data_IF_983347013161
#
_entry.id   IF_983347013161
#
_cell.length_a   1.000
_cell.length_b   1.000
_cell.length_c   1.000
_cell.angle_alpha   90.00
_cell.angle_beta   90.00
_cell.angle_gamma   90.00
#
_symmetry.space_group_name_H-M   'P 1'
#
loop_
_entity.id
_entity.type
_entity.pdbx_description
1 polymer ?
#
# COMPACT_ATOMS: atom_id res chain seq x y z
N UNK A 1 59.21 -41.87 12.52
CA UNK A 1 59.67 -40.81 13.14
C UNK A 1 59.33 -40.96 14.71
N UNK A 2 59.65 -40.76 16.16
CA UNK A 2 58.89 -40.76 17.29
C UNK A 2 57.95 -39.70 17.02
N UNK A 3 56.86 -39.89 17.77
CA UNK A 3 56.76 -39.63 19.54
C UNK A 3 57.27 -38.07 20.30
N UNK A 4 57.07 -37.39 20.80
CA UNK A 4 56.46 -37.38 22.41
C UNK A 4 55.60 -36.55 22.60
N UNK A 5 54.40 -36.66 23.22
CA UNK A 5 53.72 -36.87 24.51
C UNK A 5 53.85 -35.53 25.91
N UNK A 6 52.39 -35.29 26.49
CA UNK A 6 52.02 -34.67 27.97
C UNK A 6 51.14 -33.80 27.19
N UNK A 7 50.31 -33.40 28.51
CA UNK A 7 50.41 -33.93 29.69
C UNK A 7 48.56 -32.90 30.48
N UNK A 8 47.77 -34.35 31.02
CA UNK A 8 47.03 -33.73 32.16
C UNK A 8 47.22 -32.81 33.35
N UNK A 9 47.17 -32.12 34.46
CA UNK A 9 45.20 -32.06 34.20
C UNK A 9 45.07 -31.00 35.27
N UNK A 10 43.35 -30.67 35.83
CA UNK A 10 42.97 -29.46 36.88
C UNK A 10 43.19 -30.94 38.11
N UNK A 11 42.06 -30.13 38.90
CA UNK A 11 41.77 -28.47 39.64
C UNK A 11 42.19 -28.21 41.09
N UNK A 12 41.55 -27.14 41.96
CA UNK A 12 41.01 -26.73 43.09
C UNK A 12 40.87 -26.38 43.76
N UNK A 13 40.59 -25.09 44.47
CA UNK A 13 39.80 -24.71 45.84
C UNK A 13 40.91 -24.31 46.84
N UNK A 14 40.28 -23.30 47.84
CA UNK A 14 40.22 -22.17 48.91
C UNK A 14 41.75 -22.35 49.20
N UNK A 15 41.96 -20.58 49.75
CA UNK A 15 41.01 -19.40 50.37
C UNK A 15 41.86 -18.58 51.48
N UNK A 16 41.10 -17.20 52.25
CA UNK A 16 41.61 -16.52 52.69
C UNK A 16 42.55 -15.26 52.27
N UNK A 17 42.79 -13.83 52.55
CA UNK A 17 41.73 -12.98 53.62
C UNK A 17 42.18 -11.63 52.60
N UNK A 18 41.39 -10.63 53.33
CA UNK A 18 40.51 -9.67 54.11
C UNK A 18 40.68 -8.69 54.62
N UNK A 19 40.36 -7.17 54.19
CA UNK A 19 40.51 -6.33 54.87
C UNK A 19 39.58 -5.21 54.09
N UNK A 20 38.83 -4.73 54.37
CA UNK A 20 38.11 -3.24 55.11
C UNK A 20 38.71 -2.12 54.65
N UNK A 21 38.08 -0.93 54.88
CA UNK A 21 36.61 -0.88 55.64
C UNK A 21 36.48 0.52 55.07
N UNK A 22 35.28 1.15 54.05
CA UNK A 22 34.18 1.48 54.55
C UNK A 22 33.76 3.34 54.96
N UNK A 23 32.74 3.49 54.63
CA UNK A 23 32.49 5.23 54.73
C UNK A 23 32.34 6.38 53.41
N UNK A 24 31.09 6.66 53.30
CA UNK A 24 29.78 6.97 53.23
C UNK A 24 29.73 8.69 54.08
N UNK A 25 28.89 9.87 53.34
CA UNK A 25 28.06 10.52 53.84
C UNK A 25 27.78 11.54 52.64
N UNK A 26 26.65 11.55 52.43
CA UNK A 26 25.36 12.41 52.14
C UNK A 26 24.66 13.14 53.39
N UNK A 27 23.62 13.61 53.76
CA UNK A 27 22.91 14.64 52.41
C UNK A 27 22.16 15.99 52.23
N UNK A 28 21.65 16.63 51.88
CA UNK A 28 19.91 17.45 51.77
C UNK A 28 20.37 18.79 52.17
N UNK A 29 20.02 19.68 51.51
CA UNK A 29 19.00 20.68 52.38
C UNK A 29 18.05 21.17 51.16
N UNK A 30 16.87 21.69 51.96
CA UNK A 30 15.30 21.77 50.84
C UNK A 30 14.66 22.84 52.03
N UNK A 31 14.07 24.00 51.18
CA UNK A 31 13.11 24.89 51.39
C UNK A 31 12.47 25.03 49.84
N UNK A 32 11.04 25.22 50.47
CA UNK A 32 9.92 25.93 51.18
C UNK A 32 9.86 26.94 50.78
N UNK A 33 8.94 28.50 51.24
CA UNK A 33 7.60 28.40 50.98
C UNK A 33 6.89 29.11 50.14
N UNK A 34 5.66 30.34 49.75
CA UNK A 34 4.37 30.31 50.59
C UNK A 34 3.31 30.67 49.81
N UNK A 35 2.41 30.01 49.09
CA UNK A 35 0.89 30.18 48.96
C UNK A 35 0.35 31.35 48.91
N UNK A 36 -0.84 31.04 48.31
CA UNK A 36 -1.88 32.10 47.94
C UNK A 36 -2.91 31.33 46.76
N UNK A 37 -4.43 31.48 46.21
CA UNK A 37 -5.10 32.48 46.85
C UNK A 37 -5.63 32.40 45.61
N UNK A 38 -7.07 32.43 45.34
CA UNK A 38 -8.43 31.78 45.74
C UNK A 38 -9.23 31.72 44.45
N UNK A 39 -10.54 30.78 45.30
CA UNK A 39 -11.73 30.86 44.52
C UNK A 39 -12.48 31.80 43.47
N UNK A 40 -13.05 31.01 42.91
CA UNK A 40 -14.59 31.40 42.59
C UNK A 40 -15.50 30.40 41.28
N UNK A 41 -16.48 30.53 41.79
CA UNK A 41 -17.33 29.46 41.13
C UNK A 41 -19.01 30.59 40.67
N UNK A 42 -19.49 30.72 39.00
CA UNK A 42 -20.91 30.96 38.64
C UNK A 42 -20.83 30.45 37.57
N UNK A 43 -22.19 29.75 37.05
CA UNK A 43 -23.27 29.64 37.56
C UNK A 43 -23.66 31.03 37.33
N UNK A 44 -24.47 31.48 35.87
CA UNK A 44 -25.12 32.34 35.65
C UNK A 44 -26.64 31.69 34.73
N UNK A 45 -27.40 31.09 35.80
CA UNK A 45 -29.00 30.94 34.92
C UNK A 45 -29.64 32.09 34.02
N UNK A 46 -29.99 31.54 32.54
CA UNK A 46 -31.10 32.73 32.47
C UNK A 46 -31.57 31.70 31.40
N UNK A 47 -33.32 31.83 31.31
CA UNK A 47 -34.12 31.10 30.88
C UNK A 47 -34.89 31.46 30.11
N UNK A 48 -35.03 31.32 28.80
CA UNK A 48 -36.37 31.46 27.80
C UNK A 48 -36.44 29.91 27.41
N UNK A 49 -37.88 29.26 27.28
CA UNK A 49 -38.88 29.68 26.68
C UNK A 49 -39.23 29.97 24.95
N UNK A 50 -39.78 29.60 24.42
CA UNK A 50 -40.60 28.66 24.49
C UNK A 50 -41.70 28.04 22.88
N UNK A 51 -41.97 26.54 23.09
CA UNK A 51 -42.64 25.76 21.86
C UNK A 51 -41.78 25.94 20.89
N UNK A 52 -42.11 24.91 20.23
CA UNK A 52 -43.64 24.12 19.69
C UNK A 52 -43.55 23.10 18.52
N UNK A 53 -44.00 21.83 18.61
CA UNK A 53 -44.04 21.29 17.70
C UNK A 53 -42.70 20.48 17.22
N UNK A 54 -43.03 19.50 16.38
CA UNK A 54 -43.79 18.69 16.28
C UNK A 54 -43.34 16.87 15.88
N UNK A 55 -44.66 16.04 16.94
CA UNK A 55 -44.20 14.44 16.76
C UNK A 55 -45.27 14.24 15.74
N UNK A 56 -45.13 13.37 14.79
CA UNK A 56 -46.11 12.68 13.97
C UNK A 56 -44.79 11.08 14.11
N UNK A 57 -45.77 10.38 14.60
CA UNK A 57 -45.56 8.80 14.24
C UNK A 57 -45.97 8.24 12.90
N UNK A 58 -45.26 7.59 12.18
CA UNK A 58 -46.32 6.53 10.98
C UNK A 58 -45.37 5.10 10.92
N UNK A 59 -46.38 4.35 11.29
CA UNK A 59 -46.00 3.37 12.26
C UNK A 59 -45.79 2.07 10.73
N UNK A 60 -44.85 1.28 10.69
CA UNK A 60 -45.06 0.30 9.78
C UNK A 60 -45.23 -0.19 8.65
N UNK A 61 -43.48 -0.33 7.78
CA UNK A 61 -43.76 -1.80 7.13
C UNK A 61 -42.44 -2.84 7.03
N UNK A 62 -42.78 -4.15 7.56
CA UNK A 62 -41.91 -4.43 7.15
C UNK A 62 -41.79 -5.66 6.08
N UNK A 63 -40.67 -5.50 5.63
CA UNK A 63 -40.22 -6.61 4.14
C UNK A 63 -39.14 -7.00 3.86
N UNK A 64 -39.00 -8.15 3.43
CA UNK A 64 -37.48 -8.70 3.54
C UNK A 64 -36.47 -8.64 2.10
N UNK A 65 -35.55 -8.11 2.17
CA UNK A 65 -34.72 -7.90 0.69
C UNK A 65 -33.09 -7.73 1.49
N UNK A 66 -32.81 -8.62 2.08
CA UNK A 66 -31.37 -8.83 1.31
C UNK A 66 -30.30 -9.60 0.06
N UNK A 67 -29.52 -9.32 0.25
CA UNK A 67 -28.42 -10.23 -0.89
C UNK A 67 -28.80 -9.90 -2.25
N UNK A 68 -28.22 -8.54 -2.70
CA UNK A 68 -27.91 -8.11 -4.14
C UNK A 68 -26.63 -6.90 -4.34
N UNK A 69 -25.88 -7.15 -3.27
CA UNK A 69 -24.20 -6.69 -3.63
C UNK A 69 -22.30 -7.17 -3.09
N UNK A 70 -22.40 -8.11 -4.25
CA UNK A 70 -21.60 -8.97 -3.73
C UNK A 70 -20.89 -9.04 -5.28
N UNK A 71 -19.51 -8.67 -5.49
CA UNK A 71 -18.61 -8.60 -6.94
C UNK A 71 -19.65 -7.97 -7.95
N UNK A 72 -18.45 -6.57 -7.83
CA UNK A 72 -18.23 -5.62 -9.18
C UNK A 72 -18.24 -4.58 -8.94
N UNK A 73 -17.04 -3.65 -9.59
CA UNK A 73 -17.23 -2.33 -10.05
C UNK A 73 -18.53 -2.46 -10.89
N UNK A 74 -19.30 -1.47 -11.05
CA UNK A 74 -20.59 -1.51 -12.18
C UNK A 74 -20.18 -1.84 -13.21
N UNK A 75 -20.57 -1.99 -14.14
CA UNK A 75 -20.05 -2.25 -15.75
C UNK A 75 -21.22 -0.90 -16.51
N UNK A 76 -20.46 -0.18 -17.16
CA UNK A 76 -21.08 0.65 -17.60
C UNK A 76 -22.00 0.42 -18.57
N UNK A 77 -23.42 0.60 -19.72
CA UNK A 77 -23.99 -0.21 -19.73
C UNK A 77 -23.97 0.41 -21.33
N UNK A 78 -23.22 -0.27 -22.45
CA UNK A 78 -23.17 0.31 -23.70
C UNK A 78 -24.61 -0.77 -24.66
N UNK A 79 -25.48 0.75 -25.32
CA UNK A 79 -26.45 -0.10 -26.52
C UNK A 79 -25.55 -0.69 -27.45
N UNK A 80 -26.27 -1.64 -28.04
CA UNK A 80 -25.66 -1.63 -29.59
C UNK A 80 -26.14 -0.51 -30.77
N UNK A 81 -24.75 -0.04 -31.57
CA UNK A 81 -24.95 0.17 -32.68
C UNK A 81 -24.82 -0.67 -34.03
N UNK A 82 -25.26 -0.82 -34.83
CA UNK A 82 -24.92 -1.87 -35.79
C UNK A 82 -23.80 -1.48 -36.55
N UNK A 83 -23.38 -2.15 -37.52
CA UNK A 83 -22.34 -2.23 -38.25
C UNK A 83 -22.55 -1.00 -39.71
N UNK A 84 -21.22 -0.27 -39.18
CA UNK A 84 -20.62 0.87 -40.75
C UNK A 84 -19.17 0.75 -40.64
N UNK A 85 -18.67 0.37 -41.39
CA UNK A 85 -17.16 0.50 -41.94
C UNK A 85 -16.13 1.61 -41.29
N UNK A 86 -15.12 1.31 -41.06
CA UNK A 86 -14.22 2.42 -40.75
C UNK A 86 -13.48 3.41 -41.53
N UNK A 87 -13.58 4.49 -41.16
CA UNK A 87 -12.91 5.32 -42.21
C UNK A 87 -12.05 5.77 -42.64
N UNK A 88 -10.72 5.47 -43.82
CA UNK A 88 -9.71 5.43 -43.85
C UNK A 88 -9.27 7.75 -43.74
N UNK A 89 -7.95 7.19 -43.02
CA UNK A 89 -7.55 8.64 -42.48
C UNK A 89 -6.92 9.35 -43.37
N UNK A 90 -6.78 9.66 -44.73
CA UNK A 90 -6.60 10.29 -45.60
C UNK A 90 -5.80 12.17 -45.11
N UNK A 91 -4.84 12.41 -45.37
CA UNK A 91 -4.38 13.51 -44.67
C UNK A 91 -4.88 14.39 -46.02
N UNK A 92 -5.14 15.98 -45.40
CA UNK A 92 -5.85 16.81 -46.25
C UNK A 92 -4.41 17.18 -47.02
N UNK A 93 -4.64 18.00 -47.98
CA UNK A 93 -3.72 19.06 -49.06
C UNK A 93 -4.27 20.43 -49.02
N UNK A 94 -3.22 21.14 -48.52
CA UNK A 94 -3.21 22.65 -48.44
C UNK A 94 -4.40 23.25 -49.51
N UNK A 95 -5.28 24.14 -49.80
CA UNK A 95 -5.72 24.99 -50.43
C UNK A 95 -6.22 25.82 -49.13
N UNK A 96 -5.64 27.23 -49.85
CA UNK A 96 -6.25 28.39 -49.29
C UNK A 96 -7.65 28.79 -49.84
N UNK A 97 -8.52 29.05 -48.84
CA UNK A 97 -9.34 30.14 -49.62
C UNK A 97 -9.70 31.00 -48.42
N UNK A 98 -10.19 32.26 -48.33
CA UNK A 98 -10.48 33.20 -47.30
C UNK A 98 -12.12 33.24 -47.00
N UNK A 99 -12.94 33.08 -45.71
CA UNK A 99 -14.07 33.50 -45.74
C UNK A 99 -14.56 33.53 -43.85
N UNK A 100 -14.47 34.71 -43.37
CA UNK A 100 -15.23 35.54 -42.63
C UNK A 100 -16.36 35.20 -42.05
N UNK A 101 -16.74 34.45 -40.78
CA UNK A 101 -18.08 35.10 -39.92
C UNK A 101 -17.37 34.58 -38.55
N UNK A 102 -17.78 35.67 -37.87
CA UNK A 102 -17.73 34.93 -36.51
C UNK A 102 -19.06 34.72 -35.85
N UNK A 103 -19.03 34.06 -34.59
CA UNK A 103 -19.79 33.53 -33.70
C UNK A 103 -19.23 33.68 -32.85
N UNK A 104 -20.01 34.52 -31.85
CA UNK A 104 -19.55 34.60 -30.31
C UNK A 104 -19.64 32.76 -29.41
N UNK A 105 -18.10 33.42 -28.62
CA UNK A 105 -18.65 32.20 -27.35
C UNK A 105 -19.22 33.03 -26.27
N UNK A 106 -20.20 33.02 -25.72
CA UNK A 106 -20.60 33.33 -24.56
C UNK A 106 -20.00 32.55 -23.28
N UNK A 107 -19.39 33.01 -22.15
CA UNK A 107 -18.73 32.29 -21.33
C UNK A 107 -19.42 32.46 -20.17
N UNK A 108 -19.81 31.72 -19.80
CA UNK A 108 -20.69 30.99 -18.36
C UNK A 108 -19.20 31.31 -17.14
N UNK A 109 -19.09 32.26 -16.55
CA UNK A 109 -18.49 32.34 -15.26
C UNK A 109 -19.16 32.89 -13.89
N UNK A 110 -18.43 31.70 -13.30
CA UNK A 110 -19.00 31.48 -11.60
C UNK A 110 -19.00 29.65 -11.08
N UNK A 111 -18.44 29.45 -9.95
CA UNK A 111 -17.93 30.62 -8.93
C UNK A 111 -16.63 31.00 -9.26
N UNK A 112 -16.38 31.94 -8.39
CA UNK A 112 -15.03 32.66 -8.26
C UNK A 112 -13.99 31.54 -7.67
N UNK A 113 -12.73 31.19 -8.04
CA UNK A 113 -11.70 30.72 -7.82
C UNK A 113 -10.76 31.86 -7.93
N UNK A 114 -9.88 32.14 -6.79
CA UNK A 114 -8.79 33.49 -6.75
C UNK A 114 -7.61 32.89 -6.72
N UNK A 115 -6.78 32.58 -7.76
CA UNK A 115 -5.66 32.42 -8.26
C UNK A 115 -4.22 33.18 -7.42
N UNK A 116 -4.86 33.27 -6.02
CA UNK A 116 -3.93 34.29 -5.39
C UNK A 116 -2.97 32.61 -4.40
N UNK A 117 -1.45 32.89 -5.60
CA UNK A 117 -0.91 32.00 -4.89
C UNK A 117 -0.77 30.79 -4.52
N UNK A 118 -0.93 29.73 -5.61
CA UNK A 118 -0.15 28.61 -5.62
C UNK A 118 1.36 28.65 -5.86
N UNK A 119 1.84 28.58 -4.33
CA UNK A 119 3.41 28.49 -4.37
C UNK A 119 3.85 27.42 -5.73
N UNK A 120 4.75 27.59 -6.39
CA UNK A 120 5.39 26.90 -7.14
C UNK A 120 5.58 25.30 -6.46
N UNK A 121 5.52 24.09 -6.51
CA UNK A 121 5.89 23.41 -5.63
C UNK A 121 7.20 22.87 -6.10
N UNK A 122 8.12 23.69 -5.39
CA UNK A 122 9.83 23.36 -6.02
C UNK A 122 10.09 22.03 -6.24
N UNK A 123 11.07 22.44 -7.01
CA UNK A 123 11.26 20.88 -8.12
C UNK A 123 11.94 19.77 -7.33
N UNK A 124 12.71 19.75 -6.49
CA UNK A 124 13.45 18.98 -6.38
C UNK A 124 12.62 17.79 -5.49
N UNK A 125 12.64 16.92 -5.80
CA UNK A 125 12.46 15.60 -5.33
C UNK A 125 13.03 13.94 -4.86
N UNK A 126 12.92 14.27 -3.50
CA UNK A 126 13.68 13.16 -3.11
C UNK A 126 12.80 11.37 -3.22
N UNK A 127 13.63 10.67 -3.82
CA UNK A 127 13.04 9.44 -4.02
C UNK A 127 13.82 8.70 -2.59
N UNK A 128 12.80 8.00 -2.40
CA UNK A 128 12.72 6.83 -0.92
C UNK A 128 12.77 5.67 -1.10
N UNK A 129 13.32 4.80 -0.63
CA UNK A 129 13.08 3.24 -0.39
C UNK A 129 13.83 2.91 0.80
N UNK A 130 13.15 1.88 1.25
CA UNK A 130 13.88 0.54 2.08
C UNK A 130 13.63 -0.57 1.98
N UNK A 131 15.55 -1.00 2.38
CA UNK A 131 16.12 -2.14 2.10
C UNK A 131 16.06 -3.02 2.93
N UNK A 132 15.65 -4.58 2.94
CA UNK A 132 16.21 -5.73 4.01
C UNK A 132 16.49 -6.93 2.91
N UNK A 133 18.03 -7.41 3.02
CA UNK A 133 18.80 -8.60 2.42
C UNK A 133 17.93 -8.33 1.05
N UNK A 134 18.51 -7.40 0.47
CA UNK A 134 18.15 -7.32 -1.16
C UNK A 134 19.31 -6.74 -1.85
N UNK A 135 20.29 -7.85 -1.85
CA UNK A 135 21.58 -7.62 -2.38
C UNK A 135 21.52 -7.99 -4.04
N UNK A 136 20.95 -8.89 -4.04
CA UNK A 136 20.17 -9.27 -5.46
C UNK A 136 19.08 -8.35 -6.28
N UNK A 137 18.76 -7.15 -5.77
CA UNK A 137 17.86 -6.28 -6.37
C UNK A 137 18.55 -5.09 -6.39
N UNK A 138 18.69 -4.49 -5.01
CA UNK A 138 19.03 -3.25 -5.08
C UNK A 138 20.08 -2.51 -6.39
N UNK A 139 20.91 -3.36 -6.95
CA UNK A 139 21.88 -2.24 -8.08
C UNK A 139 20.72 -2.57 -9.44
N UNK A 140 19.89 -3.00 -9.77
CA UNK A 140 18.62 -3.15 -10.63
C UNK A 140 17.52 -1.66 -10.41
N UNK A 141 17.55 -1.87 -8.95
CA UNK A 141 16.96 -0.55 -8.29
C UNK A 141 17.59 0.37 -8.62
N UNK A 142 19.07 0.96 -8.08
CA UNK A 142 19.78 2.15 -8.83
C UNK A 142 20.58 2.26 -10.33
N UNK A 143 20.21 1.45 -10.83
CA UNK A 143 20.39 1.61 -12.43
C UNK A 143 19.12 2.27 -13.49
N UNK A 144 17.78 1.62 -12.41
CA UNK A 144 16.86 2.16 -13.34
C UNK A 144 16.18 3.27 -13.00
N UNK A 145 16.87 4.00 -11.29
CA UNK A 145 16.82 5.46 -11.35
C UNK A 145 18.16 6.23 -11.86
N UNK A 146 18.94 5.96 -12.24
CA UNK A 146 20.15 6.60 -12.91
C UNK A 146 19.77 6.39 -14.26
N UNK A 147 19.11 5.86 -14.85
CA UNK A 147 18.39 6.08 -16.66
C UNK A 147 17.33 6.84 -16.55
N UNK A 148 16.73 7.28 -15.19
CA UNK A 148 15.33 8.07 -15.54
C UNK A 148 15.25 9.61 -16.41
N UNK A 149 14.51 9.69 -16.92
CA UNK A 149 14.62 10.91 -17.76
C UNK A 149 14.65 12.21 -17.01
N UNK A 150 13.58 12.31 -16.02
CA UNK A 150 14.12 13.52 -15.19
C UNK A 150 15.01 12.80 -13.47
N UNK A 151 15.91 12.96 -13.79
CA UNK A 151 17.12 12.21 -12.62
C UNK A 151 16.21 12.73 -11.12
N UNK A 152 16.80 12.11 -10.05
CA UNK A 152 16.30 12.50 -8.72
C UNK A 152 17.26 13.03 -7.80
N UNK A 153 16.42 14.67 -7.17
CA UNK A 153 17.69 15.24 -6.80
C UNK A 153 18.24 15.12 -5.61
N UNK A 154 17.54 13.99 -4.61
CA UNK A 154 18.00 12.98 -3.66
C UNK A 154 17.66 11.61 -3.80
N UNK A 155 18.27 10.99 -3.22
CA UNK A 155 18.08 9.42 -2.89
C UNK A 155 18.09 8.80 -1.71
N UNK A 156 17.10 8.86 -0.91
CA UNK A 156 17.03 8.37 0.33
C UNK A 156 16.97 6.82 0.98
N UNK A 157 17.82 5.91 0.96
CA UNK A 157 17.59 4.42 1.21
C UNK A 157 18.12 4.19 3.08
N UNK A 158 17.07 3.44 3.27
CA UNK A 158 17.20 3.42 4.73
C UNK A 158 17.41 1.62 4.73
N UNK A 159 18.56 1.02 5.44
CA UNK A 159 18.47 -0.43 5.71
C UNK A 159 18.12 -0.83 7.17
N UNK A 160 17.31 -1.92 7.03
CA UNK A 160 16.25 -2.63 8.44
C UNK A 160 17.31 -3.33 9.20
N UNK A 161 18.95 -3.27 8.71
CA UNK A 161 19.43 -4.36 9.10
C UNK A 161 20.08 -5.81 8.51
N UNK A 162 20.61 -5.50 7.34
CA UNK A 162 20.79 -6.62 6.41
C UNK A 162 21.96 -7.40 6.93
N UNK A 163 22.05 -8.68 6.45
CA UNK A 163 22.95 -9.32 6.44
C UNK A 163 23.71 -10.07 5.57
N UNK A 164 23.69 -9.69 4.70
CA UNK A 164 24.14 -10.34 2.60
C UNK A 164 24.88 -9.47 2.17
N UNK A 165 25.15 -8.54 2.53
CA UNK A 165 25.62 -7.71 2.13
C UNK A 165 25.04 -6.00 1.08
N UNK A 166 23.99 -6.19 1.47
CA UNK A 166 22.91 -5.03 0.76
C UNK A 166 23.32 -3.37 1.46
N UNK A 167 23.99 -3.60 3.01
CA UNK A 167 24.29 -2.65 3.19
C UNK A 167 25.98 -1.75 2.98
N UNK A 168 26.67 -3.10 2.95
CA UNK A 168 27.85 -3.01 2.11
C UNK A 168 27.98 -2.14 0.66
N UNK A 169 27.03 -2.87 -0.27
CA UNK A 169 27.02 -2.50 -1.07
C UNK A 169 26.45 -0.64 -1.06
N UNK A 170 25.44 -0.65 -0.39
CA UNK A 170 24.59 0.77 -0.86
C UNK A 170 25.46 2.03 0.32
N UNK A 171 26.46 1.37 1.07
CA UNK A 171 27.70 2.53 0.97
C UNK A 171 29.02 2.81 0.01
N UNK A 172 28.89 1.68 -0.25
CA UNK A 172 29.54 1.64 -2.39
C UNK A 172 28.71 2.66 -2.82
N UNK A 173 27.36 2.14 -3.28
CA UNK A 173 26.46 3.32 -3.97
C UNK A 173 26.27 4.88 -3.63
N UNK A 174 26.71 4.96 -2.52
CA UNK A 174 26.52 6.30 -1.22
C UNK A 174 27.49 6.99 -2.06
N UNK A 175 28.93 6.60 -2.01
CA UNK A 175 30.50 7.32 -1.92
C UNK A 175 30.44 7.45 -3.55
N UNK A 176 30.49 6.23 -4.34
CA UNK A 176 30.87 6.49 -5.67
C UNK A 176 29.98 5.98 -7.24
N UNK A 177 28.57 5.67 -6.50
CA UNK A 177 27.32 5.74 -7.46
C UNK A 177 27.09 6.95 -7.93
N UNK A 178 26.23 6.74 -9.28
CA UNK A 178 25.83 7.16 -10.64
C UNK A 178 24.30 8.69 -9.61
N UNK A 179 24.35 8.42 -8.69
CA UNK A 179 23.10 9.26 -8.54
C UNK A 179 23.54 9.68 -6.65
N UNK A 180 22.80 10.72 -6.27
CA UNK A 180 23.15 11.76 -5.06
C UNK A 180 22.19 10.50 -3.45
N UNK A 181 22.81 9.22 -3.30
CA UNK A 181 22.08 8.38 -2.75
C UNK A 181 22.85 8.77 -0.93
N UNK A 182 21.72 8.87 -0.25
CA UNK A 182 22.10 9.05 1.18
C UNK A 182 21.70 7.24 1.97
N UNK A 183 22.92 6.86 2.15
CA UNK A 183 22.41 5.80 2.69
C UNK A 183 22.25 6.07 4.51
N UNK A 184 21.49 5.53 4.92
CA UNK A 184 20.72 5.16 6.52
C UNK A 184 20.72 3.88 7.03
N UNK A 185 21.18 3.59 7.91
CA UNK A 185 21.27 2.13 8.57
C UNK A 185 20.06 2.30 9.89
N UNK A 186 19.39 1.82 9.68
CA UNK A 186 18.11 1.72 11.11
C UNK A 186 17.76 0.27 11.55
N UNK A 187 18.80 -0.75 12.05
CA UNK A 187 18.57 -1.79 12.23
C UNK A 187 17.56 -2.26 13.14
N UNK A 188 16.78 -3.23 12.43
CA UNK A 188 15.79 -3.78 13.15
C UNK A 188 14.32 -2.83 13.10
N UNK A 189 14.28 -2.26 12.15
CA UNK A 189 12.85 -1.16 11.90
C UNK A 189 12.57 -2.34 10.86
N UNK A 190 10.95 -1.84 10.91
CA UNK A 190 9.90 -2.37 9.90
C UNK A 190 9.55 -1.26 8.44
N UNK A 191 9.00 -1.46 7.69
CA UNK A 191 9.42 -0.51 6.51
C UNK A 191 8.35 0.18 6.74
N UNK A 192 7.13 0.69 8.12
CA UNK A 192 6.46 2.63 8.12
C UNK A 192 7.74 2.85 8.39
N UNK A 193 8.76 1.98 9.68
CA UNK A 193 9.78 3.20 10.20
C UNK A 193 10.88 3.53 9.50
N UNK A 194 10.96 2.87 8.57
CA UNK A 194 12.65 2.87 7.47
C UNK A 194 11.64 3.99 6.32
N UNK A 195 10.46 4.30 6.06
CA UNK A 195 9.35 5.40 5.59
C UNK A 195 10.19 6.68 5.79
N UNK A 196 9.55 6.79 7.01
CA UNK A 196 9.55 7.59 7.97
C UNK A 196 10.79 8.43 8.31
N UNK A 197 12.18 7.35 8.42
CA UNK A 197 13.28 8.00 9.04
C UNK A 197 13.92 8.30 7.36
N UNK A 198 13.40 7.88 6.09
CA UNK A 198 13.85 8.45 4.76
C UNK A 198 13.62 9.85 4.76
N UNK A 199 12.55 9.96 5.35
CA UNK A 199 11.28 11.11 4.73
C UNK A 199 11.78 12.19 5.63
N UNK A 200 12.51 12.18 7.01
CA UNK A 200 12.69 12.51 7.86
C UNK A 200 14.05 13.57 7.86
N UNK A 201 15.01 12.41 6.88
CA UNK A 201 15.89 13.24 6.67
C UNK A 201 16.41 13.36 4.98
N UNK A 202 15.17 13.16 4.30
CA UNK A 202 15.09 13.81 3.13
C UNK A 202 15.25 15.45 3.26
N UNK A 203 15.69 15.84 1.95
CA UNK A 203 15.68 17.59 1.70
C UNK A 203 14.63 17.80 0.66
N UNK A 204 14.23 17.13 -0.20
CA UNK A 204 12.87 17.83 -0.96
C UNK A 204 11.67 17.88 -0.67
N UNK A 205 10.85 18.47 -1.12
CA UNK A 205 9.47 18.77 -0.60
C UNK A 205 8.02 18.37 -1.04
N UNK A 206 9.01 17.12 -2.21
CA UNK A 206 8.20 16.20 -2.78
C UNK A 206 8.90 14.78 -2.31
N UNK A 207 8.19 13.57 -2.06
CA UNK A 207 8.51 12.79 -1.48
C UNK A 207 8.13 11.47 -2.80
N UNK A 208 8.81 11.35 -3.37
CA UNK A 208 8.28 9.50 -3.93
C UNK A 208 9.18 8.20 -4.01
N UNK A 209 8.25 7.48 -3.24
CA UNK A 209 8.52 6.37 -2.59
C UNK A 209 8.35 5.56 -3.11
N UNK A 210 9.70 4.27 -3.33
CA UNK A 210 9.40 3.25 -4.08
C UNK A 210 10.12 1.89 -3.41
N UNK A 211 10.21 0.65 -3.67
CA UNK A 211 10.34 -0.33 -3.00
C UNK A 211 11.69 -0.88 -3.66
N UNK A 212 12.55 -1.49 -2.71
CA UNK A 212 13.63 -2.11 -3.21
C UNK A 212 13.94 -2.83 -4.47
N UNK A 213 13.13 -3.93 -4.41
CA UNK A 213 12.34 -5.69 -5.24
C UNK A 213 12.38 -5.05 -6.84
N UNK A 214 12.06 -3.39 -6.94
CA UNK A 214 11.23 -2.75 -8.47
C UNK A 214 12.24 -2.80 -9.22
N UNK A 215 11.98 -2.49 -10.49
CA UNK A 215 12.82 -1.83 -11.51
C UNK A 215 11.89 -1.06 -12.34
N UNK A 216 11.84 0.40 -12.26
CA UNK A 216 11.22 1.86 -13.07
C UNK A 216 11.19 1.59 -14.44
N UNK A 217 10.09 2.23 -14.56
CA UNK A 217 9.67 2.75 -15.86
C UNK A 217 10.75 4.04 -16.32
N UNK A 218 11.82 4.16 -17.64
CA UNK A 218 12.52 5.70 -17.77
C UNK A 218 12.15 6.85 -17.16
N UNK A 219 10.38 6.84 -18.00
CA UNK A 219 9.77 8.15 -17.23
C UNK A 219 8.97 8.19 -15.74
N UNK A 220 9.23 7.51 -15.19
CA UNK A 220 8.84 7.15 -13.86
C UNK A 220 8.61 8.14 -13.30
N UNK A 221 9.94 9.19 -12.90
CA UNK A 221 10.04 10.27 -12.13
C UNK A 221 9.12 11.37 -12.44
N UNK A 222 9.51 11.31 -14.03
CA UNK A 222 8.70 12.42 -14.69
C UNK A 222 7.41 11.98 -14.35
N UNK A 223 7.10 11.26 -14.59
CA UNK A 223 5.18 10.81 -14.52
C UNK A 223 4.77 10.89 -13.51
N UNK A 224 5.59 10.70 -12.10
CA UNK A 224 4.74 10.35 -10.86
C UNK A 224 4.96 11.95 -10.13
N UNK A 225 5.92 12.83 -10.88
CA UNK A 225 6.27 14.19 -10.37
C UNK A 225 5.21 15.21 -11.22
N UNK A 226 4.73 14.82 -12.33
CA UNK A 226 4.09 15.82 -13.33
C UNK A 226 2.91 16.47 -12.52
N UNK A 227 1.83 16.07 -12.10
CA UNK A 227 0.76 16.38 -11.21
C UNK A 227 0.77 17.36 -9.84
N UNK A 228 1.87 17.68 -9.42
CA UNK A 228 2.74 18.36 -8.41
C UNK A 228 2.61 19.86 -8.98
N UNK A 229 3.14 19.94 -10.23
CA UNK A 229 2.71 21.24 -11.06
C UNK A 229 1.76 21.71 -11.30
N UNK A 230 0.39 21.08 -11.04
CA UNK A 230 -1.14 21.27 -10.71
C UNK A 230 -1.55 21.14 -9.61
N UNK A 231 -1.10 21.39 -8.66
CA UNK A 231 -1.37 21.42 -6.98
C UNK A 231 -1.88 20.42 -6.99
N UNK A 232 -2.01 19.01 -6.96
CA UNK A 232 -1.97 17.74 -6.84
C UNK A 232 -1.37 17.37 -5.01
N UNK A 233 -1.36 17.16 -4.28
CA UNK A 233 -0.91 16.75 -2.87
C UNK A 233 -0.53 14.77 -2.64
N UNK A 234 -1.16 13.96 -3.42
CA UNK A 234 -0.51 13.02 -3.72
C UNK A 234 -0.62 12.54 -5.29
N UNK A 235 -0.01 11.76 -5.44
CA UNK A 235 0.06 11.11 -7.16
C UNK A 235 0.21 9.36 -6.77
N UNK A 236 -0.85 8.90 -7.00
CA UNK A 236 -0.84 7.48 -7.63
C UNK A 236 -0.03 7.08 -8.49
N UNK A 237 0.92 5.95 -8.54
CA UNK A 237 1.11 5.25 -10.00
C UNK A 237 0.82 4.04 -10.21
N UNK A 238 1.48 3.07 -11.52
CA UNK A 238 1.03 2.03 -11.19
C UNK A 238 2.37 0.92 -11.20
N UNK A 239 1.71 -0.44 -11.05
CA UNK A 239 2.58 -1.28 -10.69
C UNK A 239 2.00 -2.61 -11.72
N UNK A 240 3.05 -3.24 -12.52
CA UNK A 240 2.84 -4.91 -12.82
C UNK A 240 4.17 -6.12 -12.48
N UNK A 241 3.62 -6.84 -12.61
CA UNK A 241 4.66 -7.97 -12.72
C UNK A 241 5.14 -8.01 -13.70
N UNK A 242 6.80 -8.28 -13.18
CA UNK A 242 7.88 -8.90 -13.89
C UNK A 242 8.18 -10.12 -13.43
N UNK A 243 7.21 -11.19 -14.20
CA UNK A 243 7.52 -12.88 -13.72
C UNK A 243 8.58 -13.47 -14.67
N UNK A 244 9.21 -14.19 -14.26
CA UNK A 244 10.47 -15.01 -14.50
C UNK A 244 9.75 -16.04 -14.71
N UNK A 245 8.76 -16.68 -15.28
CA UNK A 245 8.50 -18.36 -15.42
C UNK A 245 6.99 -18.42 -15.09
N UNK A 246 6.47 -19.91 -15.70
CA UNK A 246 5.22 -19.81 -15.11
C UNK A 246 4.39 -20.11 -13.76
N UNK A 247 4.97 -20.20 -12.78
CA UNK A 247 4.35 -20.04 -11.24
C UNK A 247 4.05 -18.42 -11.49
N UNK A 248 5.22 -17.31 -11.30
CA UNK A 248 5.42 -16.01 -11.46
C UNK A 248 4.07 -15.69 -12.25
N UNK A 249 4.13 -16.04 -13.65
CA UNK A 249 3.32 -15.64 -14.69
C UNK A 249 1.63 -16.03 -13.86
N UNK A 250 1.54 -16.99 -13.30
CA UNK A 250 0.29 -17.30 -13.06
C UNK A 250 -0.35 -16.45 -12.04
N UNK A 251 0.86 -15.98 -10.81
CA UNK A 251 0.76 -15.60 -9.60
C UNK A 251 0.56 -13.68 -9.76
N UNK A 252 1.09 -13.72 -10.85
CA UNK A 252 0.62 -12.05 -11.36
C UNK A 252 -0.82 -11.98 -11.83
N UNK A 253 -1.11 -12.47 -13.18
CA UNK A 253 -2.60 -12.79 -13.50
C UNK A 253 -3.41 -12.93 -12.13
N UNK A 254 -3.09 -13.54 -11.15
CA UNK A 254 -4.12 -14.22 -10.25
C UNK A 254 -4.25 -13.42 -9.05
N UNK A 255 -3.76 -12.47 -9.24
CA UNK A 255 -3.42 -11.77 -7.64
C UNK A 255 -3.70 -10.01 -7.77
N UNK A 256 -3.04 -9.45 -9.40
CA UNK A 256 -2.87 -7.63 -9.49
C UNK A 256 -3.74 -7.38 -10.31
N UNK A 257 -4.30 -6.17 -10.52
CA UNK A 257 -5.09 -5.73 -11.54
C UNK A 257 -3.94 -5.72 -13.04
N UNK A 258 -4.70 -5.65 -14.08
CA UNK A 258 -4.03 -5.23 -15.07
C UNK A 258 -4.49 -2.97 -15.20
N UNK A 259 -4.24 -2.64 -15.91
CA UNK A 259 -4.70 -1.07 -16.31
C UNK A 259 -6.44 -0.62 -16.60
N UNK A 260 -6.69 -2.00 -17.29
CA UNK A 260 -8.18 -2.11 -17.82
C UNK A 260 -9.20 -2.28 -16.86
N UNK A 261 -8.23 -2.68 -15.36
CA UNK A 261 -9.61 -3.32 -14.26
C UNK A 261 -9.27 -2.24 -12.72
N UNK A 262 -8.20 -1.27 -13.35
CA UNK A 262 -8.41 -0.15 -12.81
C UNK A 262 -9.51 0.98 -12.87
N UNK A 263 -10.13 1.68 -11.95
CA UNK A 263 -10.87 3.11 -11.98
C UNK A 263 -9.97 4.20 -10.76
N UNK A 264 -9.58 5.05 -12.26
CA UNK A 264 -8.85 6.27 -11.54
C UNK A 264 -9.38 6.68 -10.52
N UNK A 265 -10.31 7.05 -10.37
CA UNK A 265 -11.52 8.00 -9.44
C UNK A 265 -11.16 6.84 -7.82
N UNK A 266 -10.62 5.78 -7.56
CA UNK A 266 -10.96 5.28 -6.39
C UNK A 266 -9.52 4.36 -6.33
N UNK A 267 -8.67 4.34 -7.14
CA UNK A 267 -7.16 3.39 -7.25
C UNK A 267 -6.75 4.19 -5.69
N UNK A 268 -6.45 3.33 -4.77
CA UNK A 268 -5.75 3.55 -4.06
C UNK A 268 -4.15 3.75 -4.18
N UNK A 269 -3.00 4.30 -3.89
CA UNK A 269 -1.69 4.16 -4.43
C UNK A 269 -1.19 3.05 -3.59
N UNK A 270 0.33 2.59 -3.91
CA UNK A 270 1.25 1.53 -3.31
C UNK A 270 2.43 1.96 -3.25
N UNK A 271 2.72 1.90 -2.20
CA UNK A 271 4.64 2.21 -1.67
C UNK A 271 5.37 1.95 -2.99
N UNK A 272 5.37 0.86 -3.84
CA UNK A 272 6.18 1.00 -5.30
C UNK A 272 5.89 1.50 -5.89
N UNK A 273 5.11 2.95 -6.06
CA UNK A 273 4.74 3.72 -6.83
C UNK A 273 3.77 4.73 -6.51
N UNK A 274 4.46 5.97 -5.61
CA UNK A 274 3.64 6.91 -5.21
C UNK A 274 4.56 7.90 -4.69
N UNK A 275 3.74 9.09 -5.32
CA UNK A 275 4.72 10.68 -4.53
C UNK A 275 3.88 11.03 -3.77
N UNK A 276 4.20 11.83 -2.96
CA UNK A 276 3.54 12.94 -2.32
C UNK A 276 4.02 14.16 -1.19
N UNK A 277 3.28 15.08 -1.15
CA UNK A 277 4.09 16.25 -0.44
C UNK A 277 4.54 16.08 0.68
N UNK A 278 5.70 16.63 1.23
CA UNK A 278 5.94 16.22 2.96
C UNK A 278 5.45 17.01 3.85
N UNK A 279 4.58 17.82 3.40
CA UNK A 279 3.11 18.52 4.28
C UNK A 279 2.25 17.71 4.41
N UNK A 280 1.71 16.49 3.50
CA UNK A 280 0.97 15.68 3.42
C UNK A 280 1.17 14.33 4.39
N UNK A 281 2.41 14.12 4.09
CA UNK A 281 3.05 12.77 5.22
C UNK A 281 3.11 13.38 6.33
N UNK A 282 3.34 14.66 6.75
CA UNK A 282 3.50 15.23 8.31
C UNK A 282 1.74 15.50 8.27
N UNK A 283 0.74 16.27 7.79
CA UNK A 283 -0.51 15.96 8.34
C UNK A 283 -1.43 14.77 8.81
N UNK A 284 -0.93 13.56 7.78
CA UNK A 284 -1.41 11.83 8.20
C UNK A 284 -0.69 11.53 9.47
N UNK A 285 0.16 12.50 9.65
CA UNK A 285 1.17 11.83 11.34
C UNK A 285 2.16 10.41 10.73
N UNK A 286 2.75 10.51 9.38
CA UNK A 286 3.30 9.71 8.93
C UNK A 286 2.85 7.95 8.56
N UNK A 287 3.82 7.27 8.19
CA UNK A 287 3.51 5.94 8.13
C UNK A 287 3.18 4.87 9.80
N UNK A 288 2.21 4.02 9.97
CA UNK A 288 1.95 3.68 11.39
C UNK A 288 3.20 2.89 11.60
N UNK A 289 4.07 3.09 12.55
CA UNK A 289 5.51 1.98 12.87
C UNK A 289 4.66 1.00 13.81
N UNK A 290 3.23 0.95 14.06
CA UNK A 290 2.91 -0.19 15.13
C UNK A 290 2.52 -1.37 13.73
N UNK A 291 2.10 -1.08 12.85
CA UNK A 291 1.99 -2.16 11.82
C UNK A 291 2.74 -2.48 10.92
N UNK A 292 3.15 -3.85 10.71
CA UNK A 292 4.42 -4.74 9.96
C UNK A 292 3.67 -4.92 8.66
N UNK A 293 2.43 -4.68 8.36
CA UNK A 293 2.05 -5.12 6.71
C UNK A 293 1.00 -4.28 6.30
N UNK A 294 0.56 -3.73 5.19
CA UNK A 294 -0.47 -2.65 4.90
C UNK A 294 -0.40 -1.86 6.15
N UNK A 295 0.82 -0.95 5.72
CA UNK A 295 0.99 0.37 6.37
C UNK A 295 0.73 1.68 5.00
N UNK A 296 1.01 1.25 3.98
CA UNK A 296 1.09 2.29 3.38
C UNK A 296 -0.81 2.37 2.80
N UNK A 297 -1.47 1.47 3.29
CA UNK A 297 -3.11 1.68 2.88
C UNK A 297 -3.31 2.46 4.09
N UNK A 298 -2.93 2.33 5.48
CA UNK A 298 -3.34 2.75 6.38
C UNK A 298 -2.56 4.46 6.51
N UNK A 299 -1.61 4.69 5.78
CA UNK A 299 -1.15 6.03 5.68
C UNK A 299 -2.41 6.57 4.28
N UNK A 300 -2.32 5.69 3.53
CA UNK A 300 -2.87 6.45 2.37
C UNK A 300 -4.34 6.67 2.58
N UNK A 301 -5.05 5.91 3.33
CA UNK A 301 -6.42 6.36 3.79
C UNK A 301 -6.59 7.59 4.96
N UNK A 302 -5.57 8.11 5.37
CA UNK A 302 -5.27 9.03 6.18
C UNK A 302 -4.42 10.48 5.42
N UNK A 303 -4.09 10.40 4.31
CA UNK A 303 -3.41 11.72 3.40
C UNK A 303 -4.93 11.74 2.50
N UNK A 304 -5.41 10.86 2.07
CA UNK A 304 -6.81 10.83 1.06
C UNK A 304 -8.18 11.75 1.63
N UNK A 305 -8.10 11.25 3.14
CA UNK A 305 -8.77 11.91 4.03
C UNK A 305 -8.86 12.88 4.12
N UNK A 306 -7.72 13.75 3.76
CA UNK A 306 -7.47 14.92 4.16
C UNK A 306 -7.23 16.12 3.18
N UNK A 307 -6.67 15.14 1.94
CA UNK A 307 -6.68 16.20 0.64
C UNK A 307 -7.11 15.44 -0.53
N UNK A 308 -8.09 14.91 0.02
CA UNK A 308 -9.19 14.39 -1.78
C UNK A 308 -7.75 13.27 -2.08
N UNK A 309 -9.01 12.63 -3.20
CA UNK A 309 -8.57 11.77 -3.94
C UNK A 309 -6.78 12.26 -4.93
N UNK A 310 -5.84 10.24 -4.34
CA UNK A 310 -4.53 10.84 -5.45
C UNK A 310 -4.93 11.23 -6.92
N UNK A 311 -4.28 12.12 -7.33
CA UNK A 311 -4.04 12.28 -9.27
C UNK A 311 -3.46 10.97 -9.43
N UNK A 312 -3.67 9.92 -10.35
CA UNK A 312 -3.52 8.69 -11.08
C UNK A 312 -2.43 9.01 -12.03
N UNK A 313 -1.18 8.81 -12.26
CA UNK A 313 -0.10 9.24 -13.12
C UNK A 313 -0.02 7.04 -13.87
N UNK A 314 -0.71 6.53 -14.30
CA UNK A 314 -0.35 5.63 -14.96
C UNK A 314 1.05 4.84 -15.69
N UNK A 315 1.64 6.57 -16.25
CA UNK A 315 2.74 5.98 -16.57
C UNK A 315 3.71 5.92 -15.74
N UNK A 316 3.71 6.40 -14.41
CA UNK A 316 4.46 5.66 -13.54
C UNK A 316 4.83 4.53 -13.02
N UNK A 317 5.48 3.51 -13.82
CA UNK A 317 4.99 2.38 -13.90
C UNK A 317 6.35 1.90 -12.78
N UNK A 318 5.88 0.66 -12.03
CA UNK A 318 7.14 -0.17 -11.52
C UNK A 318 6.81 -1.22 -11.73
N UNK A 319 7.75 -2.08 -12.06
CA UNK A 319 7.84 -3.64 -12.57
C UNK A 319 8.19 -4.32 -11.27
N UNK A 320 7.27 -5.30 -10.96
CA UNK A 320 8.42 -6.38 -9.65
C UNK A 320 8.02 -7.46 -9.61
N UNK A 321 8.95 -8.49 -9.14
CA UNK A 321 8.89 -9.60 -9.56
C UNK A 321 8.05 -10.77 -8.58
N UNK A 322 6.84 -11.23 -8.59
CA UNK A 322 6.13 -11.98 -8.01
C UNK A 322 7.03 -13.18 -7.41
N UNK A 323 6.43 -13.18 -6.25
CA UNK A 323 7.69 -14.49 -5.31
C UNK A 323 7.49 -15.71 -5.89
N UNK A 324 9.01 -16.24 -6.08
CA UNK A 324 9.38 -17.64 -6.90
C UNK A 324 8.39 -18.44 -6.41
N UNK A 325 7.59 -18.77 -5.18
CA UNK A 325 7.29 -20.07 -5.25
C UNK A 325 6.10 -19.75 -4.31
N UNK A 326 5.06 -21.30 -4.57
CA UNK A 326 4.20 -20.65 -3.32
C UNK A 326 4.47 -20.84 -1.79
N UNK A 327 5.33 -21.10 -1.57
CA UNK A 327 5.43 -20.89 0.12
C UNK A 327 5.74 -19.63 0.33
N UNK A 328 6.71 -18.88 -0.57
CA UNK A 328 6.98 -17.70 -0.37
C UNK A 328 5.68 -16.74 -0.85
N UNK A 329 4.81 -16.83 -1.46
CA UNK A 329 3.60 -16.39 -1.58
C UNK A 329 2.54 -16.76 -0.53
N UNK A 330 2.38 -17.93 -0.05
CA UNK A 330 1.49 -18.33 1.07
C UNK A 330 2.02 -18.05 2.52
N UNK A 331 2.96 -17.15 2.75
CA UNK A 331 4.10 -16.70 3.71
C UNK A 331 3.77 -15.24 3.57
N UNK A 332 3.71 -14.22 2.35
CA UNK A 332 3.39 -13.15 2.18
C UNK A 332 1.92 -12.83 2.21
N UNK A 333 0.79 -13.56 1.73
CA UNK A 333 -0.51 -13.30 1.98
C UNK A 333 -1.24 -13.78 3.54
N UNK A 334 -0.50 -14.56 3.97
CA UNK A 334 -0.75 -14.73 5.45
C UNK A 334 -0.65 -13.84 6.11
N UNK A 335 0.89 -12.89 5.97
CA UNK A 335 1.41 -11.79 6.28
C UNK A 335 0.59 -10.59 6.48
N UNK A 336 0.11 -9.82 5.10
CA UNK A 336 -0.72 -8.78 4.86
C UNK A 336 -2.29 -9.25 5.05
N UNK A 337 -2.85 -10.16 5.33
CA UNK A 337 -4.25 -10.93 5.90
C UNK A 337 -3.69 -10.12 7.90
N UNK A 338 -2.75 -10.79 7.96
CA UNK A 338 -2.57 -10.51 9.59
C UNK A 338 -2.37 -9.20 9.77
N UNK A 339 -1.77 -8.00 8.94
CA UNK A 339 -1.68 -6.62 8.94
C UNK A 339 -3.64 -6.49 8.52
N UNK A 340 -4.38 -6.70 7.32
CA UNK A 340 -5.36 -6.31 7.72
C UNK A 340 -6.22 -6.46 9.08
N UNK A 341 -5.88 -7.57 9.74
CA UNK A 341 -6.69 -7.84 11.02
C UNK A 341 -6.16 -7.12 11.92
N UNK A 342 -4.62 -6.60 12.04
CA UNK A 342 -4.22 -5.73 13.19
C UNK A 342 -4.65 -4.25 12.46
N UNK A 343 -4.87 -3.80 11.50
CA UNK A 343 -5.46 -2.42 11.15
C UNK A 343 -7.43 -2.58 11.58
N UNK A 344 -8.01 -3.63 11.23
CA UNK A 344 -9.16 -3.69 11.15
C UNK A 344 -10.11 -3.48 9.44
N UNK A 345 -9.08 -3.51 8.64
CA UNK A 345 -9.58 -3.91 7.13
C UNK A 345 -10.25 -4.53 7.17
N UNK A 346 -11.13 -3.92 5.86
CA UNK A 346 -12.09 -5.20 4.84
C UNK A 346 -12.58 -6.20 5.95
N UNK A 347 -13.36 -6.42 6.86
CA UNK A 347 -13.56 -7.69 7.59
C UNK A 347 -14.84 -8.24 6.90
N UNK A 348 -15.87 -7.43 6.30
CA UNK A 348 -16.26 -8.30 5.02
C UNK A 348 -16.20 -8.79 4.25
N UNK A 349 -14.90 -8.42 3.75
CA UNK A 349 -14.49 -9.47 2.45
C UNK A 349 -13.49 -10.59 2.85
N UNK A 350 -13.07 -10.69 4.26
CA UNK A 350 -12.50 -12.00 5.09
C UNK A 350 -14.02 -12.98 5.43
N UNK A 351 -15.29 -12.32 5.96
CA UNK A 351 -16.48 -12.79 6.29
C UNK A 351 -16.85 -13.84 5.11
N UNK A 352 -16.66 -13.02 3.94
CA UNK A 352 -17.16 -13.60 3.16
C UNK A 352 -16.59 -15.17 1.96
N UNK A 353 -15.44 -15.14 2.74
CA UNK A 353 -14.17 -16.18 2.19
C UNK A 353 -14.54 -17.16 3.26
N UNK A 354 -14.67 -17.06 5.05
CA UNK A 354 -14.90 -17.88 5.88
C UNK A 354 -16.66 -18.49 5.01
N UNK A 355 -17.26 -17.82 4.93
CA UNK A 355 -18.71 -18.20 4.16
C UNK A 355 -18.43 -19.18 3.28
N UNK A 356 -17.61 -18.73 2.38
CA UNK A 356 -17.42 -19.30 0.78
C UNK A 356 -16.63 -20.60 1.40
N UNK A 357 -15.91 -20.92 1.80
CA UNK A 357 -14.81 -22.13 2.24
C UNK A 357 -15.76 -23.18 3.14
N UNK A 358 -16.35 -22.29 4.55
CA UNK A 358 -16.75 -22.90 5.46
C UNK A 358 -18.45 -23.58 5.29
N UNK A 359 -18.84 -22.71 4.13
CA UNK A 359 -20.47 -22.68 4.43
C UNK A 359 -20.65 -23.72 2.73
N UNK A 360 -20.52 -22.47 2.18
CA UNK A 360 -20.90 -22.69 0.44
C UNK A 360 -20.45 -23.84 -0.29
N UNK A 361 -18.86 -24.24 -0.08
CA UNK A 361 -18.51 -24.93 -1.12
C UNK A 361 -18.93 -26.33 0.08
N UNK A 362 -18.68 -26.68 0.76
CA UNK A 362 -19.24 -28.08 1.73
C UNK A 362 -20.68 -28.38 1.77
N UNK A 363 -21.31 -27.29 1.39
CA UNK A 363 -22.97 -27.60 1.26
C UNK A 363 -22.95 -27.77 -0.11
N UNK A 364 -22.64 -27.16 -1.24
CA UNK A 364 -22.49 -27.45 -2.55
C UNK A 364 -21.93 -29.03 -2.98
N UNK A 365 -21.09 -29.02 -2.38
CA UNK A 365 -20.08 -30.67 -2.69
C UNK A 365 -21.31 -32.12 -1.56
N UNK A 366 -21.84 -31.37 -0.58
CA UNK A 366 -23.05 -32.21 -0.21
C UNK A 366 -24.13 -32.58 -1.01
N UNK A 367 -24.90 -31.41 -1.49
CA UNK A 367 -25.57 -31.18 -2.26
C UNK A 367 -25.63 -31.99 -3.48
N UNK A 368 -24.42 -31.84 -4.09
CA UNK A 368 -23.89 -32.84 -5.32
C UNK A 368 -23.80 -34.39 -5.39
N UNK A 369 -23.40 -34.46 -4.23
CA UNK A 369 -23.13 -35.90 -3.96
C UNK A 369 -24.17 -36.65 -3.36
N UNK A 370 -25.38 -36.02 -3.59
CA UNK A 370 -27.26 -36.59 -3.34
C UNK A 370 -28.34 -36.08 -3.82
N UNK A 371 -28.12 -35.18 -4.55
CA UNK A 371 -29.33 -34.41 -5.26
C UNK A 371 -28.72 -33.51 -6.64
N UNK A 372 -27.97 -33.76 -7.68
CA UNK A 372 -28.36 -34.37 -9.19
C UNK A 372 -27.01 -33.56 -9.23
N UNK A 373 -26.98 -33.18 -10.68
CA UNK A 373 -25.90 -32.86 -11.63
C UNK A 373 -25.95 -31.44 -11.60
N UNK A 374 -26.79 -30.51 -11.28
CA UNK A 374 -27.49 -29.55 -10.78
C UNK A 374 -26.38 -28.37 -10.19
N UNK A 375 -25.69 -29.22 -9.16
CA UNK A 375 -25.24 -28.66 -7.87
C UNK A 375 -23.51 -28.71 -8.51
N UNK A 376 -23.75 -29.15 -9.09
CA UNK A 376 -21.98 -29.60 -9.84
C UNK A 376 -21.45 -28.59 -10.91
N UNK A 377 -22.62 -28.43 -11.62
CA UNK A 377 -22.57 -27.17 -12.55
C UNK A 377 -22.68 -26.28 -11.95
N UNK A 378 -23.49 -26.32 -10.85
CA UNK A 378 -23.51 -24.86 -9.99
C UNK A 378 -22.04 -24.52 -9.07
N UNK A 379 -21.02 -25.28 -8.71
CA UNK A 379 -19.81 -25.14 -8.56
C UNK A 379 -19.03 -24.98 -9.71
N UNK A 380 -19.39 -25.82 -10.69
CA UNK A 380 -17.97 -25.51 -12.14
C UNK A 380 -18.48 -23.91 -12.50
N UNK A 381 -19.67 -23.48 -12.43
CA UNK A 381 -19.89 -22.31 -13.09
C UNK A 381 -19.50 -21.36 -11.94
N UNK A 382 -19.53 -21.34 -10.59
CA UNK A 382 -19.07 -20.83 -9.67
C UNK A 382 -17.49 -20.73 -9.80
N UNK A 383 -16.91 -21.52 -10.01
CA UNK A 383 -15.36 -21.71 -10.06
C UNK A 383 -14.71 -21.11 -11.09
N UNK A 384 -15.49 -21.21 -12.36
CA UNK A 384 -15.52 -20.47 -13.63
C UNK A 384 -15.16 -18.92 -13.84
N UNK A 385 -16.63 -18.39 -12.89
CA UNK A 385 -16.42 -17.43 -12.70
C UNK A 385 -15.73 -16.80 -11.91
N UNK A 386 -14.96 -16.85 -10.86
CA UNK A 386 -13.90 -16.70 -10.18
C UNK A 386 -12.67 -16.72 -10.17
N UNK A 387 -12.47 -17.40 -11.35
CA UNK A 387 -10.81 -17.51 -12.15
C UNK A 387 -11.41 -16.57 -13.52
N UNK A 388 -12.31 -16.55 -13.86
CA UNK A 388 -12.11 -15.61 -15.27
C UNK A 388 -11.11 -14.41 -15.47
N UNK A 389 -11.45 -13.73 -14.21
CA UNK A 389 -10.38 -12.56 -14.45
C UNK A 389 -8.79 -13.09 -14.56
N UNK A 390 -8.54 -14.06 -13.61
CA UNK A 390 -7.45 -14.80 -13.78
C UNK A 390 -6.88 -14.75 -14.77
N UNK A 391 -7.62 -15.96 -15.33
CA UNK A 391 -7.75 -16.44 -17.10
C UNK A 391 -7.71 -15.45 -18.39
N UNK A 392 -8.20 -14.59 -18.04
CA UNK A 392 -8.26 -13.15 -19.16
C UNK A 392 -7.15 -12.44 -18.86
N UNK A 393 -6.09 -11.89 -17.55
CA UNK A 393 -5.18 -11.85 -17.89
C UNK A 393 -4.06 -13.02 -17.88
N UNK A 394 -4.35 -13.88 -17.59
CA UNK A 394 -3.10 -15.01 -18.02
C UNK A 394 -3.27 -15.11 -19.68
N UNK A 395 -4.03 -14.91 -20.15
CA UNK A 395 -3.93 -15.03 -21.88
C UNK A 395 -3.38 -13.76 -22.10
N UNK A 396 -3.10 -12.42 -21.70
CA UNK A 396 -2.60 -11.21 -22.13
C UNK A 396 -0.85 -11.23 -21.61
N UNK A 397 -0.55 -12.38 -20.70
CA UNK A 397 0.29 -12.19 -19.93
C UNK A 397 1.26 -12.98 -20.45
N UNK A 398 0.85 -14.28 -21.48
CA UNK A 398 1.93 -15.40 -22.08
C UNK A 398 2.92 -14.96 -22.84
N UNK A 399 3.03 -14.00 -23.17
CA UNK A 399 4.25 -13.00 -23.61
C UNK A 399 5.47 -15.11 -24.44
N UNK A 400 6.86 -14.91 -24.22
CA UNK A 400 7.45 -15.84 -24.73
C UNK A 400 7.91 -16.94 -23.62
N UNK A 401 6.61 -17.31 -23.50
CA UNK A 401 6.44 -18.75 -22.59
C UNK A 401 6.70 -19.85 -23.72
N UNK A 402 6.59 -21.20 -23.35
CA UNK A 402 6.37 -22.55 -24.22
C UNK A 402 5.34 -22.33 -24.22
N UNK A 403 4.82 -23.55 -25.13
CA UNK A 403 3.52 -24.43 -24.44
C UNK A 403 3.12 -24.83 -23.34
N UNK A 404 4.76 -25.68 -23.01
CA UNK A 404 4.87 -26.17 -21.87
C UNK A 404 4.63 -25.51 -20.77
N UNK A 405 5.25 -24.38 -20.54
CA UNK A 405 5.03 -23.51 -19.42
C UNK A 405 3.38 -22.36 -19.57
N UNK A 406 3.01 -22.22 -21.05
CA UNK A 406 1.52 -22.05 -20.79
C UNK A 406 0.57 -22.71 -20.38
N UNK A 407 0.74 -23.82 -20.35
CA UNK A 407 0.08 -25.07 -19.61
C UNK A 407 0.06 -24.90 -18.02
N UNK A 408 1.29 -25.15 -17.46
CA UNK A 408 2.06 -25.08 -16.34
C UNK A 408 1.63 -23.97 -15.48
N UNK A 409 1.14 -22.40 -16.30
CA UNK A 409 0.66 -21.22 -15.89
C UNK A 409 -1.17 -21.38 -15.94
N UNK A 410 -1.50 -22.01 -16.58
CA UNK A 410 -3.27 -22.64 -16.55
C UNK A 410 -2.94 -23.28 -14.93
N UNK A 411 -2.61 -24.51 -14.94
CA UNK A 411 -2.79 -25.39 -13.71
C UNK A 411 -2.29 -24.17 -12.71
N UNK A 412 -1.50 -23.39 -12.31
CA UNK A 412 -1.12 -22.90 -11.09
C UNK A 412 -2.17 -21.96 -10.79
N UNK A 413 -3.30 -21.34 -11.71
CA UNK A 413 -3.98 -20.21 -11.50
C UNK A 413 -4.75 -20.69 -10.19
N UNK A 414 -5.64 -21.77 -10.11
CA UNK A 414 -6.77 -22.10 -9.18
C UNK A 414 -5.64 -22.73 -7.75
N UNK A 415 -4.49 -23.22 -7.86
CA UNK A 415 -4.01 -23.67 -7.11
C UNK A 415 -3.15 -22.54 -6.12
N UNK A 416 -2.59 -21.52 -6.79
CA UNK A 416 -2.67 -19.83 -6.16
C UNK A 416 -3.94 -19.39 -5.36
N UNK A 417 -4.77 -19.24 -6.35
CA UNK A 417 -6.06 -18.71 -5.89
C UNK A 417 -6.13 -19.21 -4.49
N UNK A 418 -6.78 -20.82 -4.40
CA UNK A 418 -7.25 -21.63 -3.28
C UNK A 418 -5.77 -21.53 -2.26
N UNK A 419 -4.87 -21.63 -2.29
CA UNK A 419 -3.61 -21.30 -1.02
C UNK A 419 -3.73 -19.82 -0.69
N UNK A 420 -3.99 -18.98 -1.82
CA UNK A 420 -4.12 -17.53 -1.12
C UNK A 420 -4.73 -17.12 -0.62
N UNK A 421 -6.28 -17.84 -0.46
CA UNK A 421 -7.28 -17.61 -0.09
C UNK A 421 -6.77 -18.08 1.69
N UNK A 422 -6.71 -19.72 1.46
CA UNK A 422 -6.19 -20.32 3.04
C UNK A 422 -5.31 -19.21 3.46
N UNK A 423 -4.42 -18.86 3.38
CA UNK A 423 -3.31 -18.28 3.89
C UNK A 423 -3.93 -16.89 4.30
N UNK A 424 -5.14 -15.92 3.38
CA UNK A 424 -6.23 -15.11 4.27
C UNK A 424 -6.78 -15.49 5.69
N UNK A 425 -6.81 -16.37 5.26
CA UNK A 425 -8.01 -17.01 5.94
C UNK A 425 -7.51 -17.54 7.57
N UNK A 426 -6.17 -17.81 7.66
CA UNK A 426 -5.17 -18.20 8.56
C UNK A 426 -4.51 -16.86 8.98
N UNK A 427 -3.93 -15.53 8.53
CA UNK A 427 -3.31 -14.30 8.77
C UNK A 427 -4.32 -13.52 9.21
N UNK A 428 -5.38 -13.74 9.19
CA UNK A 428 -6.34 -12.10 9.54
C UNK A 428 -7.01 -12.55 11.47
N UNK A 429 -6.85 -13.75 11.87
CA UNK A 429 -7.68 -13.88 13.08
C UNK A 429 -6.55 -13.68 14.02
N UNK A 430 -5.13 -14.40 13.61
CA UNK A 430 -4.06 -13.37 14.39
C UNK A 430 -3.53 -11.91 14.15
N UNK A 431 -4.17 -10.96 13.56
CA UNK A 431 -4.22 -9.98 13.33
C UNK A 431 -5.15 -9.66 14.15
N UNK A 432 -6.56 -10.12 14.33
CA UNK A 432 -7.62 -9.75 15.05
C UNK A 432 -7.37 -9.71 16.53
N UNK A 433 -6.44 -11.09 16.58
CA UNK A 433 -6.37 -11.51 18.18
C UNK A 433 -5.01 -10.50 18.66
N UNK A 434 -4.03 -10.04 17.63
CA UNK A 434 -3.05 -8.36 18.16
C UNK A 434 -3.67 -7.91 18.71
N UNK A 435 -4.68 -7.28 18.00
CA UNK A 435 -5.56 -6.04 17.53
C UNK A 435 -6.16 -5.76 18.94
N UNK A 436 -7.04 -6.92 19.34
CA UNK A 436 -7.29 -6.71 20.28
C UNK A 436 -6.28 -6.89 22.49
N UNK A 437 -5.70 -7.52 21.89
CA UNK A 437 -4.13 -6.96 23.12
C UNK A 437 -3.39 -6.33 23.33
N UNK A 438 -3.58 -5.15 21.67
CA UNK A 438 -2.25 -4.32 22.00
C UNK A 438 -2.58 -2.86 21.68
N UNK A 439 -3.95 -3.25 21.21
CA UNK A 439 -5.12 -2.02 21.48
C UNK A 439 -4.46 -0.67 20.63
N UNK A 440 -4.03 -0.70 19.09
CA UNK A 440 -3.18 0.46 18.80
C UNK A 440 -3.99 1.17 18.31
N UNK A 441 -3.22 2.38 18.16
CA UNK A 441 -3.84 4.14 17.71
C UNK A 441 -5.35 3.81 16.85
N UNK A 442 -6.73 4.16 17.02
CA UNK A 442 -7.50 4.25 16.26
C UNK A 442 -7.43 5.32 15.16
N UNK A 443 -6.69 4.70 14.21
CA UNK A 443 -6.17 5.83 12.71
C UNK A 443 -7.12 5.99 11.53
N UNK A 444 -8.73 5.33 11.46
CA UNK A 444 -9.67 6.06 10.91
C UNK A 444 -10.31 7.31 11.41
N UNK A 445 -10.59 8.26 10.81
CA UNK A 445 -11.11 9.73 11.05
C UNK A 445 -12.37 8.80 11.61
N UNK A 446 -12.24 10.12 12.65
CA UNK A 446 -14.26 9.84 13.73
C UNK A 446 -14.88 10.63 12.51
N UNK A 447 -15.91 9.41 12.19
CA UNK A 447 -17.38 10.17 11.56
C UNK A 447 -17.95 11.79 12.02
N UNK A 448 -17.79 12.82 11.13
CA UNK A 448 -18.27 14.06 11.26
C UNK A 448 -16.58 14.88 11.68
N UNK A 449 -15.74 14.46 11.84
CA UNK A 449 -14.51 15.10 12.09
C UNK A 449 -13.85 16.16 10.99
N UNK A 450 -14.39 16.23 9.37
CA UNK A 450 -14.02 16.50 8.01
C UNK A 450 -15.08 17.52 7.82
N UNK A 451 -15.59 18.41 8.46
CA UNK A 451 -16.66 19.42 8.53
C UNK A 451 -16.43 20.43 9.54
N UNK A 452 -15.44 21.28 9.18
CA UNK A 452 -14.90 22.75 9.70
C UNK A 452 -14.28 23.55 8.55
#
# INVERSE_FOLDING_TARGET
MPAIRKGLSSPGDRSRQARAAAGSASPSAARTRTTTGCVSARACTSGSGGDGANRQRLVGRSGGGAMTALYGVPPAASKPLGDAPAPVFRQPRDTHRTGSTRRRCTSLRGAGYNPTMAEPVPDAVTVIATVFNEIASIDRLVASLAAQSRRPDEVVIVDGGSTDGTWERLQALSRDGPLPIVAVARPGSNISAGRNAAIAVARGPVIAATDAGVRLAPEWLAAITAPFAHGARVVAGFFAADPHGAFETALGAATLPELDDVDPGTFLPSSRSVAFTRAAWADAGGYPEWLDYCEDLVFDFRVLALHGPAAFAPAALAWFRPRPSLRAFVRQYYLYARGDGKAGLWPMRHAVRYGTYGVVAPCLAVAGARLHAVAWLGLAAGLAWMLRPAYRRLARQWGPLSPVARLRSVAWVPIIRVAGDIAKMAGYPVGLAWRRRHRPPEWRPRPGAGRR
#
